data_IF_007788648041
#
_entry.id   IF_007788648041
#
_cell.length_a   1.000
_cell.length_b   1.000
_cell.length_c   1.000
_cell.angle_alpha   90.00
_cell.angle_beta   90.00
_cell.angle_gamma   90.00
#
_symmetry.space_group_name_H-M   'P 1'
#
loop_
_entity.id
_entity.type
_entity.pdbx_description
1 polymer ?
#
# COMPACT_ATOMS: atom_id res chain seq x y z
N UNK A 1 -14.55 60.68 7.66
CA UNK A 1 -13.79 61.92 8.74
C UNK A 1 -14.82 61.72 9.92
N UNK A 2 -14.31 61.70 11.01
CA UNK A 2 -15.53 61.79 12.21
C UNK A 2 -15.26 60.34 12.77
N UNK A 3 -14.29 59.52 13.75
CA UNK A 3 -14.28 59.82 15.25
C UNK A 3 -15.66 59.85 15.96
N UNK A 4 -15.75 59.69 17.37
CA UNK A 4 -14.71 59.08 18.28
C UNK A 4 -16.16 58.42 19.48
N UNK A 5 -15.58 56.97 19.74
CA UNK A 5 -14.60 56.84 21.06
C UNK A 5 -15.65 57.30 22.79
N UNK A 6 -15.40 56.39 23.86
CA UNK A 6 -15.58 56.69 24.66
C UNK A 6 -16.81 55.74 25.44
N UNK A 7 -17.04 54.83 26.63
CA UNK A 7 -15.81 54.79 27.84
C UNK A 7 -16.75 54.37 28.75
N UNK A 8 -16.25 53.15 29.99
CA UNK A 8 -16.58 53.05 31.38
C UNK A 8 -17.24 51.61 31.59
N UNK A 9 -16.30 50.42 32.03
CA UNK A 9 -16.63 50.52 33.44
C UNK A 9 -17.07 50.27 34.61
N UNK A 10 -16.95 49.18 35.33
CA UNK A 10 -17.67 49.14 36.63
C UNK A 10 -18.92 47.71 36.33
N UNK A 11 -19.23 46.92 37.32
CA UNK A 11 -19.11 46.60 38.89
C UNK A 11 -18.69 44.92 38.73
N UNK A 12 -18.17 44.41 39.87
CA UNK A 12 -17.74 43.45 40.17
C UNK A 12 -18.62 43.22 41.55
N UNK A 13 -19.05 41.89 41.52
CA UNK A 13 -19.95 41.13 42.98
C UNK A 13 -19.78 39.96 42.78
N UNK A 14 -18.83 39.32 44.11
CA UNK A 14 -18.41 38.34 44.38
C UNK A 14 -20.06 37.61 45.13
N UNK A 15 -20.10 36.25 45.26
CA UNK A 15 -20.54 35.39 46.21
C UNK A 15 -20.77 33.85 45.63
N UNK A 16 -20.33 32.89 45.69
CA UNK A 16 -20.17 32.08 45.93
C UNK A 16 -19.15 31.36 47.19
N UNK A 17 -20.25 31.12 48.48
CA UNK A 17 -19.25 29.89 49.37
C UNK A 17 -19.52 28.58 48.32
N UNK A 18 -18.98 27.60 47.89
CA UNK A 18 -18.97 26.24 47.68
C UNK A 18 -18.36 25.37 48.83
N UNK A 19 -18.35 24.56 49.27
CA UNK A 19 -18.08 23.40 50.37
C UNK A 19 -16.38 22.31 49.55
N UNK A 20 -15.68 22.03 50.70
CA UNK A 20 -14.56 21.15 50.13
C UNK A 20 -15.23 20.10 50.31
N UNK A 21 -14.94 19.09 49.21
CA UNK A 21 -14.90 17.71 48.89
C UNK A 21 -13.45 17.10 49.80
N UNK A 22 -13.63 15.69 50.56
CA UNK A 22 -12.36 15.07 51.12
C UNK A 22 -11.24 14.59 49.86
N UNK A 23 -10.34 14.70 50.27
CA UNK A 23 -9.05 14.09 49.12
C UNK A 23 -9.72 12.87 48.56
N UNK A 24 -9.79 12.96 47.55
CA UNK A 24 -9.43 11.07 46.71
C UNK A 24 -8.53 10.75 46.62
N UNK A 25 -8.10 9.35 47.46
CA UNK A 25 -6.87 8.86 46.92
C UNK A 25 -6.94 8.67 45.25
N UNK A 26 -5.34 8.72 44.68
CA UNK A 26 -5.14 8.77 43.59
C UNK A 26 -5.54 6.66 42.97
N UNK A 27 -6.67 7.00 42.11
CA UNK A 27 -6.59 5.60 41.15
C UNK A 27 -5.36 5.98 40.00
N UNK A 28 -4.49 4.67 40.06
CA UNK A 28 -3.62 4.64 39.16
C UNK A 28 -4.59 4.21 37.87
N UNK A 29 -4.17 5.04 36.85
CA UNK A 29 -4.42 4.99 35.38
C UNK A 29 -3.82 3.51 35.36
N UNK A 30 -5.11 2.70 34.72
CA UNK A 30 -5.24 1.63 33.88
C UNK A 30 -4.38 1.60 32.60
N UNK A 31 -3.07 0.90 32.76
CA UNK A 31 -2.01 1.14 31.70
C UNK A 31 -2.66 0.61 30.39
N UNK A 32 -1.93 1.47 29.45
CA UNK A 32 -2.58 1.15 27.57
C UNK A 32 -2.25 0.02 27.32
N UNK A 33 -3.11 -0.81 26.57
CA UNK A 33 -3.13 -1.99 25.56
C UNK A 33 -1.42 -1.74 25.24
N UNK A 34 -0.66 -3.02 25.08
CA UNK A 34 0.41 -2.95 24.16
C UNK A 34 0.39 -2.37 22.71
N UNK A 35 0.75 -1.26 22.44
CA UNK A 35 0.68 -1.15 20.97
C UNK A 35 1.05 -2.57 19.95
N UNK A 36 0.12 -2.12 19.34
CA UNK A 36 0.33 -3.45 17.96
C UNK A 36 0.81 -2.29 17.40
N UNK A 37 2.02 -3.45 16.97
CA UNK A 37 3.15 -2.62 16.11
C UNK A 37 2.81 -2.98 14.70
N UNK A 38 2.01 -1.89 14.29
CA UNK A 38 1.78 -1.90 12.93
C UNK A 38 3.25 -1.77 12.39
N UNK A 39 3.77 -2.33 11.68
CA UNK A 39 4.97 -2.09 10.83
C UNK A 39 4.85 -0.33 10.40
N UNK A 40 6.02 0.06 10.83
CA UNK A 40 5.95 2.00 10.20
C UNK A 40 6.01 1.57 8.47
N UNK A 41 5.01 1.97 7.58
CA UNK A 41 5.25 2.46 6.37
C UNK A 41 7.17 2.70 6.02
N UNK A 42 7.27 1.89 4.97
CA UNK A 42 8.84 2.76 4.61
C UNK A 42 8.65 3.22 3.47
N UNK A 43 7.84 4.55 3.60
CA UNK A 43 7.67 5.41 2.26
C UNK A 43 9.12 6.08 1.87
N UNK A 44 9.62 5.66 1.18
CA UNK A 44 10.64 6.40 0.13
C UNK A 44 9.22 6.34 -0.91
N UNK A 45 8.92 7.28 -1.28
CA UNK A 45 8.01 7.63 -2.27
C UNK A 45 7.86 7.14 -3.56
N UNK A 46 9.08 6.61 -4.01
CA UNK A 46 9.22 5.59 -5.09
C UNK A 46 9.11 3.76 -4.63
N UNK A 47 8.71 3.51 -3.50
CA UNK A 47 9.14 2.07 -3.31
C UNK A 47 7.96 1.88 -2.03
N UNK A 48 7.74 0.28 -2.33
CA UNK A 48 7.12 -0.26 -0.95
C UNK A 48 7.58 -1.93 -0.83
N UNK A 49 6.99 -2.69 0.35
CA UNK A 49 7.10 -3.79 0.40
C UNK A 49 5.63 -4.24 0.47
N UNK A 50 6.03 -5.77 0.28
CA UNK A 50 4.13 -6.79 0.13
C UNK A 50 4.73 -8.21 1.04
N UNK A 51 3.92 -8.74 1.86
CA UNK A 51 4.50 -10.03 2.08
C UNK A 51 3.60 -10.95 1.11
N UNK A 52 4.64 -11.06 -0.14
CA UNK A 52 3.87 -11.74 -1.43
C UNK A 52 4.97 -12.67 -1.93
N UNK A 53 4.55 -13.54 -2.48
CA UNK A 53 5.84 -14.11 -3.76
C UNK A 53 6.06 -13.16 -4.82
N UNK A 54 6.87 -13.01 -5.33
CA UNK A 54 7.62 -12.16 -6.09
C UNK A 54 6.83 -12.71 -7.74
N UNK A 55 6.58 -13.71 -7.80
CA UNK A 55 5.77 -14.01 -9.47
C UNK A 55 4.32 -13.74 -8.85
N UNK A 56 4.04 -14.23 -8.26
CA UNK A 56 2.10 -13.69 -7.89
C UNK A 56 2.42 -12.40 -7.90
N UNK A 57 3.40 -11.10 -6.82
CA UNK A 57 3.26 -10.02 -7.19
C UNK A 57 3.35 -8.87 -8.83
N UNK A 58 4.11 -9.61 -9.60
CA UNK A 58 4.86 -9.63 -10.81
C UNK A 58 3.72 -9.44 -11.83
N UNK A 59 2.74 -11.06 -11.61
CA UNK A 59 1.46 -10.69 -12.59
C UNK A 59 0.70 -10.05 -12.43
N UNK A 60 -0.02 -9.54 -10.89
CA UNK A 60 -1.05 -9.05 -10.30
C UNK A 60 -0.39 -7.47 -10.82
N UNK A 61 0.57 -6.72 -10.44
CA UNK A 61 0.98 -5.47 -11.29
C UNK A 61 0.88 -5.41 -12.32
N UNK A 62 1.51 -6.64 -13.23
CA UNK A 62 1.05 -6.40 -15.10
C UNK A 62 -0.38 -6.59 -14.93
N UNK A 63 -1.41 -7.32 -14.56
CA UNK A 63 -2.90 -6.84 -14.49
C UNK A 63 -3.24 -5.76 -13.71
N UNK A 64 -2.64 -4.72 -13.02
CA UNK A 64 -3.46 -3.44 -13.02
C UNK A 64 -2.49 -2.39 -13.42
N UNK A 65 -1.48 -2.01 -13.98
CA UNK A 65 -1.08 -1.66 -14.70
C UNK A 65 -1.88 -1.69 -16.24
N UNK A 66 -2.35 -2.68 -16.46
CA UNK A 66 -2.94 -2.69 -18.01
C UNK A 66 -4.62 -2.08 -18.14
N UNK A 67 -4.96 -2.32 -16.44
CA UNK A 67 -6.48 -1.89 -16.56
C UNK A 67 -6.75 -0.38 -15.99
N UNK A 68 -5.25 0.39 -15.37
CA UNK A 68 -4.85 1.65 -14.37
C UNK A 68 -5.49 3.02 -15.67
N UNK A 69 -5.82 3.64 -15.71
CA UNK A 69 -6.37 4.73 -16.44
C UNK A 69 -4.86 5.48 -16.57
N UNK A 70 -5.16 6.36 -17.85
CA UNK A 70 -3.27 7.16 -17.90
C UNK A 70 -2.04 6.67 -17.56
N UNK A 71 -2.02 5.03 -17.60
CA UNK A 71 -0.75 3.80 -17.70
C UNK A 71 -1.14 3.59 -19.24
N UNK A 72 0.29 4.03 -19.91
CA UNK A 72 0.72 3.07 -21.61
C UNK A 72 1.35 2.24 -20.75
N UNK A 73 1.21 0.95 -20.87
CA UNK A 73 2.17 -0.05 -21.15
C UNK A 73 2.23 -0.15 -22.10
N UNK A 74 4.03 -0.33 -22.01
CA UNK A 74 5.09 -0.44 -23.63
C UNK A 74 5.84 -1.43 -23.50
N UNK A 75 5.56 -2.94 -22.28
CA UNK A 75 6.59 -3.70 -21.78
C UNK A 75 6.69 -4.14 -20.56
N UNK A 76 7.15 -5.59 -20.60
CA UNK A 76 7.86 -6.69 -19.41
C UNK A 76 8.85 -7.45 -20.05
N UNK A 77 9.71 -7.70 -18.99
CA UNK A 77 10.71 -8.42 -19.40
C UNK A 77 11.19 -9.29 -18.01
N UNK A 78 10.25 -10.17 -17.93
CA UNK A 78 10.11 -11.29 -16.44
C UNK A 78 11.48 -12.09 -16.20
N UNK A 79 12.53 -12.03 -17.18
CA UNK A 79 14.39 -12.24 -16.43
C UNK A 79 14.43 -11.05 -15.48
N UNK A 80 13.96 -10.09 -15.92
CA UNK A 80 14.53 -8.68 -14.53
C UNK A 80 13.39 -7.88 -14.01
N UNK A 81 12.27 -8.74 -14.03
CA UNK A 81 11.37 -8.64 -12.90
C UNK A 81 11.04 -7.48 -13.21
N UNK A 82 10.86 -6.72 -14.45
CA UNK A 82 10.35 -5.11 -14.66
C UNK A 82 9.45 -4.80 -15.77
N UNK A 83 8.37 -3.74 -15.42
CA UNK A 83 7.61 -3.06 -16.45
C UNK A 83 8.09 -2.13 -16.82
N UNK A 84 7.72 -1.86 -18.05
CA UNK A 84 7.94 -0.31 -19.17
C UNK A 84 6.99 0.25 -19.15
N UNK A 85 6.68 1.38 -18.40
CA UNK A 85 5.44 2.62 -18.44
C UNK A 85 5.68 3.79 -19.20
N UNK A 86 4.60 3.89 -19.40
CA UNK A 86 4.19 5.59 -19.59
C UNK A 86 3.55 6.25 -18.84
N UNK A 87 3.31 7.02 -17.61
CA UNK A 87 2.55 7.30 -17.08
C UNK A 87 2.44 9.03 -16.89
N UNK A 88 1.29 9.63 -17.20
CA UNK A 88 1.36 10.97 -17.08
C UNK A 88 2.49 11.96 -18.18
N UNK A 89 2.70 11.00 -19.44
CA UNK A 89 3.80 11.27 -20.29
C UNK A 89 4.93 11.42 -19.88
N UNK A 90 5.67 10.63 -18.82
CA UNK A 90 6.82 10.74 -18.74
C UNK A 90 7.37 8.54 -18.56
N UNK A 91 8.19 8.54 -19.25
CA UNK A 91 8.39 7.00 -18.81
C UNK A 91 9.48 6.58 -17.96
N UNK A 92 8.79 5.11 -17.80
CA UNK A 92 9.85 4.49 -15.82
C UNK A 92 9.54 3.65 -15.94
N UNK A 93 10.06 2.51 -15.25
CA UNK A 93 9.77 0.83 -14.77
C UNK A 93 9.64 0.78 -13.62
N UNK A 94 8.70 -0.02 -13.85
CA UNK A 94 8.58 -0.76 -12.35
C UNK A 94 9.00 -2.45 -11.85
N UNK A 95 9.89 -2.50 -10.98
CA UNK A 95 10.66 -3.93 -10.73
C UNK A 95 9.92 -4.29 -9.48
N UNK A 96 9.96 -5.68 -9.56
CA UNK A 96 9.29 -6.35 -8.25
C UNK A 96 10.65 -7.24 -8.09
N UNK A 97 11.02 -7.08 -6.97
CA UNK A 97 12.33 -7.58 -6.19
C UNK A 97 11.93 -8.70 -5.14
N UNK A 98 12.13 -9.84 -4.87
CA UNK A 98 12.16 -10.84 -3.73
C UNK A 98 13.66 -10.08 -2.68
N UNK A 99 12.66 -9.61 -1.44
CA UNK A 99 13.34 -9.48 -0.31
C UNK A 99 13.84 -10.82 0.43
N UNK A 100 15.11 -11.05 1.04
CA UNK A 100 15.90 -11.71 1.39
C UNK A 100 15.44 -11.87 2.99
N UNK A 101 15.12 -12.75 3.67
CA UNK A 101 14.97 -13.29 5.15
C UNK A 101 15.58 -12.46 6.11
N UNK A 102 15.02 -11.98 7.14
CA UNK A 102 15.87 -11.42 7.91
C UNK A 102 15.44 -11.27 9.32
N UNK A 103 15.88 -10.40 10.43
CA UNK A 103 15.28 -10.58 11.61
C UNK A 103 13.74 -9.54 11.34
N UNK A 104 13.73 -8.38 10.18
CA UNK A 104 12.79 -7.90 10.37
C UNK A 104 11.65 -8.47 9.19
N UNK A 105 12.13 -9.50 8.14
CA UNK A 105 11.43 -10.24 7.64
C UNK A 105 11.00 -11.74 7.10
N UNK A 106 10.11 -11.95 8.12
CA UNK A 106 9.82 -13.47 8.63
C UNK A 106 9.58 -14.12 7.36
N UNK A 107 8.37 -13.48 6.76
CA UNK A 107 7.79 -14.26 5.73
C UNK A 107 7.98 -13.80 3.70
N UNK A 108 8.10 -14.66 2.74
CA UNK A 108 8.24 -14.12 1.81
C UNK A 108 7.97 -12.89 1.15
N UNK A 109 8.59 -11.83 1.33
CA UNK A 109 8.06 -10.92 0.85
C UNK A 109 8.77 -9.92 -0.72
N UNK A 110 7.67 -9.14 -1.36
CA UNK A 110 8.48 -8.50 -2.68
C UNK A 110 8.38 -6.89 -2.32
N UNK A 111 9.84 -6.07 -2.98
CA UNK A 111 9.36 -4.61 -2.86
C UNK A 111 9.06 -4.59 -4.51
N UNK A 112 8.16 -3.50 -4.19
CA UNK A 112 7.74 -2.78 -5.69
C UNK A 112 8.68 -1.71 -5.77
N UNK A 113 9.59 -1.04 -6.80
CA UNK A 113 10.34 0.00 -7.05
C UNK A 113 10.35 0.82 -8.02
N UNK A 114 9.76 2.26 -8.34
CA UNK A 114 9.88 2.86 -9.51
C UNK A 114 11.03 3.33 -9.64
N UNK A 115 11.14 2.84 -10.92
CA UNK A 115 13.06 3.80 -11.27
C UNK A 115 12.94 4.13 -12.93
N UNK A 116 13.68 5.27 -13.23
CA UNK A 116 13.46 6.12 -14.45
C UNK A 116 14.44 5.11 -15.59
N UNK A 117 13.92 4.73 -16.50
CA UNK A 117 14.63 4.04 -17.42
C UNK A 117 16.34 3.57 -17.39
N UNK A 118 16.86 4.34 -16.95
CA UNK A 118 18.42 4.68 -17.01
C UNK A 118 18.78 3.45 -15.24
N UNK A 119 17.38 2.79 -14.32
CA UNK A 119 18.15 2.64 -13.68
C UNK A 119 18.10 3.48 -12.62
N UNK A 120 17.84 5.05 -12.14
CA UNK A 120 17.56 5.55 -11.19
C UNK A 120 16.54 6.05 -10.50
N UNK A 121 16.72 5.81 -8.96
CA UNK A 121 15.26 6.48 -8.20
C UNK A 121 14.84 7.46 -8.75
N UNK A 122 13.13 7.20 -8.36
CA UNK A 122 12.13 8.04 -8.68
C UNK A 122 11.07 8.60 -8.01
N UNK A 123 11.35 9.98 -7.73
CA UNK A 123 10.56 10.73 -6.63
C UNK A 123 10.21 12.18 -7.18
N UNK A 124 8.80 11.72 -7.52
CA UNK A 124 7.70 12.56 -8.02
C UNK A 124 6.72 12.48 -7.93
N UNK A 125 5.37 13.21 -7.90
CA UNK A 125 3.92 13.07 -7.08
C UNK A 125 3.59 11.84 -8.04
N UNK A 126 3.50 12.10 -9.45
CA UNK A 126 3.19 11.07 -10.61
C UNK A 126 3.17 9.46 -10.26
N UNK A 127 4.78 9.33 -9.74
CA UNK A 127 5.10 7.78 -9.13
C UNK A 127 4.74 7.46 -8.00
N UNK A 128 4.69 8.59 -7.02
CA UNK A 128 4.33 8.46 -5.63
C UNK A 128 2.79 7.83 -5.31
N UNK A 129 1.72 8.68 -6.49
CA UNK A 129 0.18 8.31 -6.74
C UNK A 129 -0.18 6.78 -6.95
N UNK A 130 1.08 6.64 -8.69
CA UNK A 130 0.77 4.89 -8.81
C UNK A 130 1.40 4.15 -7.81
N UNK A 131 2.50 4.01 -7.33
CA UNK A 131 2.85 2.90 -6.04
C UNK A 131 1.89 3.16 -5.24
N UNK A 132 0.74 4.28 -4.40
CA UNK A 132 0.03 4.28 -3.95
C UNK A 132 -0.94 3.54 -3.91
N UNK A 133 -1.58 3.44 -5.60
CA UNK A 133 -2.46 2.71 -6.19
C UNK A 133 -2.26 1.25 -6.41
N UNK A 134 -0.62 1.14 -6.49
CA UNK A 134 -0.35 -0.57 -6.50
C UNK A 134 -0.74 -1.01 -5.05
N UNK A 135 0.34 -0.22 -4.05
CA UNK A 135 0.36 -0.67 -3.03
C UNK A 135 -0.96 -1.15 -2.53
N UNK A 136 -2.14 -0.14 -2.77
CA UNK A 136 -3.73 -0.82 -1.97
C UNK A 136 -4.34 -1.52 -2.86
N UNK A 137 -3.98 -1.99 -4.41
CA UNK A 137 -5.00 -3.16 -5.26
C UNK A 137 -4.57 -4.35 -5.16
N UNK A 138 -2.61 -4.09 -4.42
CA UNK A 138 -1.86 -5.54 -4.68
C UNK A 138 -2.61 -6.95 -4.24
N UNK A 139 -2.65 -6.28 -2.64
CA UNK A 139 -3.33 -7.59 -2.06
C UNK A 139 -4.41 -8.48 -2.49
N UNK A 140 -6.05 -7.67 -2.97
CA UNK A 140 -6.58 -8.44 -3.88
C UNK A 140 -6.75 -9.16 -5.23
N UNK A 141 -5.75 -8.18 -6.22
CA UNK A 141 -4.98 -8.73 -7.25
C UNK A 141 -4.64 -10.14 -6.91
N UNK A 142 -3.72 -10.06 -6.00
CA UNK A 142 -2.71 -10.94 -6.18
C UNK A 142 -3.52 -12.76 -5.70
N UNK A 143 -4.56 -12.72 -4.87
CA UNK A 143 -5.58 -13.41 -4.60
C UNK A 143 -6.16 -13.91 -5.96
N UNK A 144 -6.76 -13.02 -6.64
CA UNK A 144 -7.62 -12.89 -8.53
C UNK A 144 -6.87 -13.98 -9.47
N UNK A 145 -5.68 -13.42 -9.20
CA UNK A 145 -4.65 -13.92 -10.28
C UNK A 145 -4.29 -15.13 -10.01
N UNK A 146 -4.03 -16.43 -8.56
CA UNK A 146 -3.81 -16.71 -8.23
C UNK A 146 -5.11 -18.08 -8.55
N UNK A 147 -6.14 -17.39 -8.35
CA UNK A 147 -7.60 -18.29 -8.63
C UNK A 147 -7.50 -18.23 -9.80
N UNK A 148 -7.36 -17.30 -10.64
CA UNK A 148 -7.35 -17.64 -12.24
C UNK A 148 -6.40 -18.74 -13.04
N UNK A 149 -5.27 -18.60 -12.70
CA UNK A 149 -3.95 -20.03 -12.71
C UNK A 149 -4.35 -21.50 -12.24
N UNK A 150 -5.04 -21.21 -11.06
CA UNK A 150 -5.50 -22.87 -10.20
C UNK A 150 -6.67 -23.01 -11.19
N UNK A 151 -7.34 -22.19 -11.79
CA UNK A 151 -8.45 -22.80 -12.58
C UNK A 151 -8.20 -23.02 -13.72
N UNK A 152 -7.38 -22.34 -14.52
CA UNK A 152 -6.58 -23.12 -15.73
C UNK A 152 -6.09 -24.38 -15.73
N UNK A 153 -5.06 -24.45 -14.95
CA UNK A 153 -4.40 -25.60 -14.24
C UNK A 153 -5.15 -27.11 -14.18
N UNK A 154 -6.32 -26.60 -13.16
CA UNK A 154 -7.60 -27.27 -13.34
C UNK A 154 -8.27 -27.83 -14.99
N UNK A 155 -9.03 -27.18 -15.47
CA UNK A 155 -9.09 -26.86 -16.85
C UNK A 155 -8.28 -27.61 -18.02
N UNK A 156 -7.29 -27.53 -17.76
CA UNK A 156 -5.55 -27.97 -18.94
C UNK A 156 -5.73 -29.25 -18.19
N UNK A 157 -5.78 -29.48 -17.01
CA UNK A 157 -5.79 -31.12 -16.61
C UNK A 157 -6.98 -31.86 -16.93
N UNK A 158 -7.86 -31.85 -16.46
CA UNK A 158 -9.42 -32.21 -17.15
C UNK A 158 -9.14 -32.43 -18.53
N UNK A 159 -9.17 -31.59 -19.58
CA UNK A 159 -8.89 -31.67 -21.05
C UNK A 159 -8.06 -32.74 -21.22
N UNK A 160 -6.76 -33.14 -20.04
CA UNK A 160 -5.77 -33.50 -20.93
C UNK A 160 -6.31 -35.11 -20.40
N UNK A 161 -7.30 -35.10 -19.67
CA UNK A 161 -7.67 -36.56 -19.06
C UNK A 161 -8.77 -37.14 -19.72
N UNK A 162 -9.49 -36.03 -20.37
CA UNK A 162 -10.73 -36.55 -21.26
C UNK A 162 -10.21 -37.01 -22.84
N UNK A 163 -9.09 -36.17 -23.09
CA UNK A 163 -8.32 -37.12 -24.58
C UNK A 163 -8.07 -38.27 -24.40
N UNK A 164 -7.26 -38.33 -23.20
CA UNK A 164 -6.59 -39.45 -23.38
C UNK A 164 -7.30 -40.89 -23.08
N UNK A 165 -9.09 -40.25 -22.54
CA UNK A 165 -9.85 -41.56 -22.30
C UNK A 165 -10.73 -41.43 -23.70
N UNK A 166 -10.50 -40.71 -24.67
CA UNK A 166 -11.23 -40.52 -26.24
C UNK A 166 -10.41 -41.78 -26.76
N UNK A 167 -9.04 -41.33 -26.77
CA UNK A 167 -7.98 -42.24 -27.54
C UNK A 167 -7.74 -43.64 -26.90
N UNK A 168 -8.39 -44.28 -25.98
CA UNK A 168 -8.64 -45.28 -25.48
C UNK A 168 -9.44 -46.20 -25.65
N UNK A 169 -10.40 -45.83 -26.39
CA UNK A 169 -12.02 -46.15 -27.22
C UNK A 169 -11.49 -46.55 -28.61
#
# INVERSE_FOLDING_TARGET
MSMRALVSIFCIALAIAGCAPPPRTPELPPEPPPPIEVPAPTTTRGRFAIEADKNDTWNAVGQILVRTPGVTYEGRAQMLDLYSIRYRGEPWMILTRSLTLSDSIKKTTTEVTATTPKGAPVDNDAVAELLALLERELPAEIESVKAQFAAEKKAKEKAKKQKKKKSKK
#
